data_IF_647536478238
#
_entry.id   IF_647536478238
#
_cell.length_a   1.000
_cell.length_b   1.000
_cell.length_c   1.000
_cell.angle_alpha   90.00
_cell.angle_beta   90.00
_cell.angle_gamma   90.00
#
_symmetry.space_group_name_H-M   'P 1'
#
loop_
_entity.id
_entity.type
_entity.pdbx_description
1 polymer ?
#
# COMPACT_ATOMS: atom_id res chain seq x y z
N UNK A 1 10.76 32.72 -9.93
CA UNK A 1 11.61 32.14 -8.31
C UNK A 1 10.49 32.38 -7.33
N UNK A 2 9.92 33.27 -7.08
CA UNK A 2 9.18 33.81 -5.51
C UNK A 2 7.64 33.27 -5.58
N UNK A 3 6.97 33.05 -6.97
CA UNK A 3 5.84 32.51 -6.71
C UNK A 3 5.75 30.89 -6.99
N UNK A 4 7.02 30.07 -7.06
CA UNK A 4 7.10 28.73 -6.58
C UNK A 4 7.65 28.50 -5.33
N UNK A 5 8.09 29.34 -4.74
CA UNK A 5 8.56 28.81 -3.74
C UNK A 5 6.99 29.25 -2.14
N UNK A 6 6.14 30.02 -2.71
CA UNK A 6 5.12 30.43 -1.96
C UNK A 6 4.66 29.15 -2.35
N UNK A 7 4.19 28.23 -3.70
CA UNK A 7 3.62 27.24 -3.97
C UNK A 7 3.81 26.28 -3.19
N UNK A 8 5.27 26.44 -2.72
CA UNK A 8 5.76 25.12 -2.21
C UNK A 8 5.16 25.50 -0.53
N UNK A 9 5.24 26.26 -0.15
CA UNK A 9 4.55 26.63 0.60
C UNK A 9 3.48 26.07 1.59
N UNK A 10 2.75 26.80 0.42
CA UNK A 10 1.33 26.50 0.36
C UNK A 10 1.07 25.11 0.45
N UNK A 11 1.56 24.14 -0.31
CA UNK A 11 1.57 22.71 -0.04
C UNK A 11 1.74 21.85 0.89
N UNK A 12 3.11 22.48 1.48
CA UNK A 12 3.42 22.34 2.62
C UNK A 12 2.47 22.07 3.84
N UNK A 13 1.90 23.72 4.12
CA UNK A 13 0.69 24.04 5.15
C UNK A 13 -0.79 23.04 4.35
N UNK A 14 -0.78 22.82 3.64
CA UNK A 14 -2.16 21.72 3.12
C UNK A 14 -1.77 20.64 3.08
N UNK A 15 -0.96 19.93 3.85
CA UNK A 15 -0.16 18.58 3.77
C UNK A 15 0.05 17.93 2.51
N UNK A 16 -0.04 18.90 1.46
CA UNK A 16 0.10 17.89 0.20
C UNK A 16 1.74 17.51 -0.01
N UNK A 17 1.91 16.33 1.28
CA UNK A 17 3.54 15.80 0.54
C UNK A 17 4.12 15.72 -0.57
N UNK A 18 2.93 14.69 -1.09
CA UNK A 18 3.48 13.88 -2.15
C UNK A 18 3.25 14.79 -3.74
N UNK A 19 2.31 15.61 -3.37
CA UNK A 19 2.54 16.89 -4.35
C UNK A 19 3.55 17.74 -4.26
N UNK A 20 3.87 18.04 -3.31
CA UNK A 20 5.15 19.38 -2.65
C UNK A 20 6.18 18.60 -3.71
N UNK A 21 6.54 17.35 -2.76
CA UNK A 21 7.84 16.43 -3.37
C UNK A 21 7.57 16.29 -4.98
N UNK A 22 6.48 15.92 -5.38
CA UNK A 22 6.61 16.16 -7.06
C UNK A 22 6.82 17.12 -7.59
N UNK A 23 5.97 18.34 -7.51
CA UNK A 23 6.68 19.78 -7.79
C UNK A 23 8.10 20.16 -7.83
N UNK A 24 8.79 19.99 -6.62
CA UNK A 24 10.14 20.16 -5.96
C UNK A 24 11.15 19.14 -7.65
N UNK A 25 10.53 18.32 -7.36
CA UNK A 25 11.28 17.75 -8.65
C UNK A 25 10.94 17.94 -9.95
N UNK A 26 9.57 18.39 -10.46
CA UNK A 26 9.73 18.69 -11.86
C UNK A 26 10.21 20.24 -11.66
N UNK A 27 11.28 21.06 -10.91
CA UNK A 27 11.81 22.56 -11.00
C UNK A 27 13.08 21.98 -11.11
N UNK A 28 13.51 20.52 -10.49
CA UNK A 28 14.80 20.42 -10.36
C UNK A 28 15.17 19.63 -11.58
N UNK A 29 14.40 18.90 -12.38
CA UNK A 29 14.47 17.93 -13.35
C UNK A 29 13.73 18.47 -14.62
N UNK A 30 14.20 18.43 -15.66
CA UNK A 30 13.65 18.19 -16.87
C UNK A 30 12.05 17.25 -17.56
N UNK A 31 11.84 17.05 -16.40
CA UNK A 31 11.04 15.88 -17.07
C UNK A 31 9.69 16.47 -17.19
N UNK A 32 9.08 17.72 -17.32
CA UNK A 32 8.02 18.73 -16.99
C UNK A 32 8.26 18.89 -18.68
N UNK A 33 9.20 18.71 -19.82
CA UNK A 33 9.64 19.14 -20.98
C UNK A 33 8.63 17.81 -21.53
N UNK A 34 7.85 17.95 -22.29
CA UNK A 34 7.15 17.08 -23.55
C UNK A 34 5.33 16.87 -22.28
N UNK A 35 5.25 17.32 -20.73
CA UNK A 35 3.91 17.18 -20.86
C UNK A 35 3.03 18.29 -20.80
N UNK A 36 1.68 18.40 -21.87
CA UNK A 36 0.90 18.91 -21.51
C UNK A 36 0.43 19.34 -20.12
N UNK A 37 -0.26 20.69 -19.64
CA UNK A 37 -0.79 21.20 -18.97
C UNK A 37 -1.62 20.28 -17.89
N UNK A 38 -2.95 19.50 -18.42
CA UNK A 38 -3.31 18.55 -17.82
C UNK A 38 -2.25 17.22 -17.54
N UNK A 39 -1.68 16.57 -18.24
CA UNK A 39 -0.76 15.66 -17.70
C UNK A 39 0.18 16.00 -16.66
N UNK A 40 0.55 17.16 -16.20
CA UNK A 40 1.85 17.78 -15.16
C UNK A 40 0.70 17.57 -14.11
N UNK A 41 -0.74 18.03 -14.08
CA UNK A 41 -1.59 18.08 -12.94
C UNK A 41 -1.72 17.18 -12.44
N UNK A 42 -2.40 15.85 -13.53
CA UNK A 42 -2.49 14.73 -13.16
C UNK A 42 -1.60 13.86 -12.44
N UNK A 43 -0.50 14.44 -13.01
CA UNK A 43 0.78 13.52 -12.19
C UNK A 43 1.22 13.91 -10.87
N UNK A 44 0.91 15.61 -10.73
CA UNK A 44 1.19 15.96 -9.24
C UNK A 44 -0.09 15.27 -8.67
N UNK A 45 -1.55 15.39 -8.57
CA UNK A 45 -2.60 14.91 -8.08
C UNK A 45 -2.32 13.23 -7.66
N UNK A 46 -1.48 12.37 -8.75
CA UNK A 46 -1.36 10.95 -8.34
C UNK A 46 -0.14 10.64 -7.28
N UNK A 47 0.56 11.53 -7.54
CA UNK A 47 1.62 11.21 -6.56
C UNK A 47 1.70 11.84 -5.27
N UNK A 48 0.44 13.12 -5.17
CA UNK A 48 -0.47 12.89 -3.29
C UNK A 48 -1.25 11.91 -3.27
N UNK A 49 -1.45 11.41 -4.20
CA UNK A 49 -2.79 10.33 -3.77
C UNK A 49 -1.46 8.89 -3.46
N UNK A 50 -1.04 8.54 -4.26
CA UNK A 50 0.19 7.54 -3.74
C UNK A 50 1.17 7.88 -2.46
N UNK A 51 1.44 9.13 -2.35
CA UNK A 51 1.93 9.46 -1.17
C UNK A 51 0.74 9.34 0.32
N UNK A 52 -0.34 9.67 0.53
CA UNK A 52 -1.51 9.67 1.21
C UNK A 52 -1.39 7.92 1.54
N UNK A 53 -1.64 6.95 0.11
CA UNK A 53 -2.38 6.18 0.60
C UNK A 53 -1.06 5.58 0.94
N UNK A 54 0.63 5.15 1.06
CA UNK A 54 1.30 4.49 1.51
C UNK A 54 1.59 4.84 3.06
N UNK A 55 1.15 6.12 3.49
CA UNK A 55 1.35 6.60 4.50
C UNK A 55 0.05 5.78 5.68
N UNK A 56 -1.38 5.74 5.10
CA UNK A 56 -2.49 5.40 5.23
C UNK A 56 -2.03 3.81 5.66
N UNK A 57 -1.39 2.92 4.73
CA UNK A 57 -0.59 1.69 4.58
C UNK A 57 0.47 1.29 5.72
N UNK A 58 1.00 1.99 5.35
CA UNK A 58 2.02 2.07 6.79
C UNK A 58 2.08 2.27 8.08
N UNK A 59 0.99 3.19 8.51
CA UNK A 59 0.27 3.68 9.93
C UNK A 59 -0.40 2.20 10.17
N UNK A 60 -1.21 1.62 9.23
CA UNK A 60 -2.16 0.25 9.38
C UNK A 60 -1.13 -0.92 9.48
N UNK A 61 0.00 -1.11 9.25
CA UNK A 61 1.05 -2.11 9.46
C UNK A 61 1.47 -1.97 10.83
N UNK A 62 1.92 -0.18 11.12
CA UNK A 62 2.00 -0.24 12.62
C UNK A 62 0.99 -0.70 13.83
N UNK A 63 0.53 0.01 13.31
CA UNK A 63 -0.72 0.07 14.34
C UNK A 63 -1.35 -2.03 14.45
N UNK A 64 -1.08 -2.68 13.56
CA UNK A 64 -1.30 -4.09 13.79
C UNK A 64 -0.09 -4.62 14.23
N UNK A 65 0.78 -4.17 14.67
CA UNK A 65 1.68 -5.03 15.83
C UNK A 65 2.33 -6.71 14.91
N UNK A 66 2.39 -6.21 13.04
CA UNK A 66 2.47 -8.03 13.03
C UNK A 66 4.34 -8.19 13.34
N UNK A 67 4.73 -9.34 13.61
CA UNK A 67 5.37 -10.19 13.82
C UNK A 67 6.43 -10.16 13.15
N UNK A 68 6.14 -10.35 11.78
CA UNK A 68 7.04 -10.41 10.66
C UNK A 68 6.37 -9.91 9.95
N UNK A 69 7.68 -9.81 8.53
CA UNK A 69 6.87 -9.11 7.04
C UNK A 69 6.36 -10.66 6.59
N UNK A 70 5.02 -10.87 5.87
CA UNK A 70 4.65 -12.27 5.35
C UNK A 70 3.81 -11.08 4.33
N UNK A 71 3.65 -12.13 3.00
CA UNK A 71 3.53 -11.91 1.42
C UNK A 71 2.09 -13.22 1.47
N UNK A 72 1.31 -13.12 0.77
CA UNK A 72 0.64 -14.22 0.19
C UNK A 72 1.09 -14.72 -0.75
N UNK A 73 2.01 -14.12 -1.43
CA UNK A 73 2.68 -14.65 -2.50
C UNK A 73 3.98 -15.44 -2.54
N UNK A 74 4.86 -15.16 -1.21
CA UNK A 74 5.59 -16.12 -0.74
C UNK A 74 5.19 -17.35 0.13
N UNK A 75 3.85 -17.67 0.23
CA UNK A 75 3.25 -18.69 0.97
C UNK A 75 3.72 -19.99 0.18
N UNK A 76 4.41 -21.37 0.51
CA UNK A 76 4.63 -22.47 0.36
C UNK A 76 3.48 -23.14 -0.05
N UNK A 77 3.42 -23.78 -1.21
CA UNK A 77 2.36 -24.76 -1.48
C UNK A 77 2.55 -25.81 -1.80
N UNK A 78 4.13 -26.00 -2.16
CA UNK A 78 5.02 -27.56 -2.47
C UNK A 78 4.80 -28.54 -0.90
N UNK A 79 4.09 -27.84 -0.14
CA UNK A 79 4.30 -28.68 1.43
C UNK A 79 3.17 -29.30 0.78
N UNK A 80 2.68 -30.86 1.12
CA UNK A 80 1.62 -31.54 1.49
C UNK A 80 1.21 -31.37 2.89
N UNK A 81 0.39 -30.18 3.06
CA UNK A 81 -0.26 -29.33 4.10
C UNK A 81 -1.40 -29.66 4.09
N UNK A 82 -2.13 -29.85 3.42
CA UNK A 82 -3.29 -29.35 3.20
C UNK A 82 -4.10 -28.26 2.79
N UNK A 83 -2.98 -27.43 2.51
CA UNK A 83 -3.22 -25.79 1.79
C UNK A 83 -3.68 -25.53 0.22
N UNK A 84 -5.07 -25.44 0.19
CA UNK A 84 -5.46 -24.78 -0.70
C UNK A 84 -5.13 -23.65 -1.53
N UNK A 85 -4.95 -23.35 -2.57
CA UNK A 85 -3.77 -22.45 -3.23
C UNK A 85 -5.00 -21.55 -3.70
N UNK A 86 -6.38 -22.00 -4.11
CA UNK A 86 -7.56 -21.27 -4.60
C UNK A 86 -8.49 -20.85 -3.67
N UNK A 87 -8.45 -21.07 -2.54
CA UNK A 87 -9.13 -21.01 -0.61
C UNK A 87 -8.26 -19.18 -1.00
N UNK A 88 -7.05 -19.72 -0.65
CA UNK A 88 -5.70 -18.18 -0.31
C UNK A 88 -6.25 -17.20 -1.15
N UNK A 89 -6.07 -17.57 -2.46
CA UNK A 89 -5.91 -16.58 -3.53
C UNK A 89 -7.64 -15.77 -3.22
N UNK A 90 -8.86 -16.90 -3.09
CA UNK A 90 -10.09 -15.70 -2.60
C UNK A 90 -9.95 -14.73 -1.24
N UNK A 91 -9.54 -15.42 -0.37
CA UNK A 91 -9.25 -14.63 0.90
C UNK A 91 -8.42 -13.42 0.83
N UNK A 92 -7.57 -13.46 -0.16
CA UNK A 92 -6.17 -12.33 -0.63
C UNK A 92 -7.19 -10.85 -1.48
N UNK A 93 -8.65 -11.46 -1.34
CA UNK A 93 -9.38 -10.35 -2.17
C UNK A 93 -10.40 -9.84 -0.64
N UNK A 94 -9.99 -10.44 0.33
CA UNK A 94 -10.68 -9.26 1.47
C UNK A 94 -12.28 -9.27 1.26
N UNK A 95 -12.83 -10.28 0.79
CA UNK A 95 -14.41 -10.01 0.70
C UNK A 95 -15.09 -11.23 2.36
N UNK A 96 -14.53 -11.25 3.40
CA UNK A 96 -14.61 -11.77 4.22
C UNK A 96 -14.81 -10.75 5.19
N UNK A 97 -13.96 -9.69 5.09
CA UNK A 97 -13.67 -8.66 5.29
C UNK A 97 -15.40 -7.42 5.30
N UNK A 98 -15.66 -7.54 3.91
CA UNK A 98 -16.95 -7.15 3.58
C UNK A 98 -17.91 -7.73 3.69
N UNK A 99 -18.13 -9.08 3.98
CA UNK A 99 -19.31 -9.76 4.31
C UNK A 99 -19.14 -10.41 5.97
N UNK A 100 -18.49 -9.83 7.05
CA UNK A 100 -18.19 -9.65 8.24
C UNK A 100 -18.11 -11.17 8.42
N UNK A 101 -17.12 -12.01 8.05
CA UNK A 101 -17.15 -13.49 8.01
C UNK A 101 -16.08 -13.79 8.58
N UNK A 102 -16.05 -14.99 9.30
CA UNK A 102 -14.73 -15.46 10.21
C UNK A 102 -14.07 -16.44 9.56
N UNK A 103 -12.34 -16.33 9.87
CA UNK A 103 -11.65 -17.46 9.27
C UNK A 103 -11.22 -18.25 10.17
N UNK A 104 -11.32 -19.40 9.83
CA UNK A 104 -10.54 -20.45 10.92
C UNK A 104 -9.21 -20.94 10.42
N UNK A 105 -7.77 -20.63 10.91
CA UNK A 105 -6.78 -21.24 10.33
C UNK A 105 -6.49 -22.60 11.15
N UNK A 106 -6.53 -23.84 10.78
CA UNK A 106 -6.12 -24.78 11.68
C UNK A 106 -4.87 -25.31 11.04
N UNK A 107 -4.65 -26.87 12.02
CA UNK A 107 -3.56 -27.45 11.42
C UNK A 107 -2.33 -27.68 12.41
N UNK A 108 -1.27 -28.61 12.17
CA UNK A 108 -0.16 -29.02 13.81
C UNK A 108 0.56 -27.30 13.60
N UNK A 109 1.42 -27.40 15.16
CA UNK A 109 2.13 -26.92 15.13
C UNK A 109 3.63 -26.76 14.09
N UNK A 110 3.99 -25.66 13.73
CA UNK A 110 4.91 -25.17 12.96
C UNK A 110 4.41 -25.13 11.36
N UNK A 111 3.31 -25.33 11.02
CA UNK A 111 2.48 -25.30 9.49
C UNK A 111 2.69 -23.92 9.15
N UNK A 112 2.99 -22.87 9.49
CA UNK A 112 2.65 -21.65 8.96
C UNK A 112 1.49 -21.06 9.18
N UNK A 113 0.99 -21.31 9.87
CA UNK A 113 -0.40 -20.86 10.72
C UNK A 113 -0.41 -19.54 10.95
N UNK A 114 0.59 -19.32 11.83
CA UNK A 114 0.50 -17.09 12.32
C UNK A 114 0.82 -16.27 10.51
N UNK A 115 1.90 -17.02 10.02
CA UNK A 115 2.14 -16.60 8.79
C UNK A 115 1.22 -16.69 7.95
N UNK A 116 0.19 -17.07 7.46
CA UNK A 116 -0.98 -16.69 6.99
C UNK A 116 -1.69 -15.90 7.68
N UNK A 117 -1.63 -16.06 8.26
CA UNK A 117 -2.76 -15.23 8.99
C UNK A 117 -2.42 -13.62 9.02
N UNK A 118 -0.81 -13.44 9.18
CA UNK A 118 -0.03 -12.38 9.18
C UNK A 118 -0.22 -11.88 7.45
N UNK A 119 -0.14 -12.74 6.43
CA UNK A 119 -0.02 -12.20 5.09
C UNK A 119 -1.06 -11.33 4.57
N UNK A 120 -2.25 -12.45 5.29
CA UNK A 120 -3.82 -11.71 4.87
C UNK A 120 -3.86 -10.49 5.59
N UNK A 121 -3.32 -10.26 7.02
CA UNK A 121 -3.20 -8.76 7.73
C UNK A 121 -2.59 -7.88 7.10
N UNK A 122 -1.37 -8.05 6.23
CA UNK A 122 -0.75 -6.98 5.63
C UNK A 122 -1.41 -6.76 4.17
N UNK A 123 -2.00 -7.95 3.29
CA UNK A 123 -2.99 -7.68 2.21
C UNK A 123 -3.81 -6.85 2.50
N UNK A 124 -4.72 -7.12 4.28
CA UNK A 124 -5.73 -6.17 4.44
C UNK A 124 -5.43 -4.84 4.30
N UNK A 125 -4.30 -4.25 4.93
CA UNK A 125 -3.52 -3.08 5.18
C UNK A 125 -3.37 -2.37 3.75
N UNK A 126 -3.05 -3.36 2.75
CA UNK A 126 -3.01 -2.88 1.59
C UNK A 126 -4.38 -2.38 0.26
N UNK A 127 -5.23 -2.80 0.87
CA UNK A 127 -6.48 -2.90 0.20
C UNK A 127 -7.16 -1.41 0.75
#
# INVERSE_FOLDING_TARGET
MEMNQQTLARMSQMRLLGMHAAFRTSMESFKSEGMTTDQFVAWLVENEWDDRTNRLIQRLQKQASFRYRASIEEIDYSLERGLDRNLLMRLSEMTFVTEPRDIFITGSAGTGKSYIATALGYRACQK
#
